data_IF_433985870213
#
_entry.id   IF_433985870213
#
_cell.length_a   1.000
_cell.length_b   1.000
_cell.length_c   1.000
_cell.angle_alpha   90.00
_cell.angle_beta   90.00
_cell.angle_gamma   90.00
#
_symmetry.space_group_name_H-M   'P 1'
#
loop_
_entity.id
_entity.type
_entity.pdbx_description
1 polymer ?
#
# COMPACT_ATOMS: atom_id res chain seq x y z
N UNK A 1 -2.64 -13.14 11.13
CA UNK A 1 -2.63 -12.44 12.92
C UNK A 1 -2.28 -10.84 12.55
N UNK A 2 -3.59 -9.52 12.78
CA UNK A 2 -3.47 -8.86 12.56
C UNK A 2 -3.16 -7.94 13.93
N UNK A 3 -2.85 -8.52 14.83
CA UNK A 3 -2.54 -7.36 15.96
C UNK A 3 -1.30 -7.12 15.73
N UNK A 4 -1.08 -5.88 16.50
CA UNK A 4 0.16 -4.46 16.63
C UNK A 4 0.52 -4.60 14.87
N UNK A 5 -0.43 -5.29 14.17
CA UNK A 5 0.51 -4.46 12.89
C UNK A 5 0.76 -2.99 12.33
N UNK A 6 1.93 -2.64 12.36
CA UNK A 6 2.21 -1.66 11.25
C UNK A 6 1.10 -0.81 10.42
N UNK A 7 0.88 -1.73 9.47
CA UNK A 7 0.01 -1.58 8.57
C UNK A 7 -1.63 -0.71 8.94
N UNK A 8 -1.71 -1.26 10.49
CA UNK A 8 -2.78 -0.60 11.48
C UNK A 8 -2.69 0.95 11.31
N UNK A 9 -1.49 1.03 11.95
CA UNK A 9 -0.82 2.42 12.07
C UNK A 9 -1.46 3.40 10.98
N UNK A 10 -0.45 2.81 9.93
CA UNK A 10 -0.85 3.49 8.52
C UNK A 10 -2.22 3.37 7.54
N UNK A 11 -2.91 2.66 8.03
CA UNK A 11 -3.79 2.76 7.21
C UNK A 11 -4.84 4.13 7.80
N UNK A 12 -4.71 3.75 9.73
CA UNK A 12 -5.87 5.01 9.95
C UNK A 12 -4.73 6.64 9.84
N UNK A 13 -3.40 6.80 9.85
CA UNK A 13 -2.73 7.86 9.72
C UNK A 13 -3.82 8.45 8.17
N UNK A 14 -3.66 7.56 7.09
CA UNK A 14 -3.67 8.00 5.56
C UNK A 14 -5.21 7.90 5.82
N UNK A 15 -6.43 7.64 6.87
CA UNK A 15 -7.76 7.32 6.90
C UNK A 15 -8.03 9.35 7.24
N UNK A 16 -7.49 9.91 8.75
CA UNK A 16 -7.26 10.97 9.25
C UNK A 16 -7.03 11.90 8.35
N UNK A 17 -5.83 11.65 7.23
CA UNK A 17 -5.30 12.30 6.31
C UNK A 17 -6.92 12.49 4.62
N UNK A 18 -7.82 11.85 5.01
CA UNK A 18 -8.67 11.69 3.89
C UNK A 18 -8.66 10.89 3.27
N UNK A 19 -7.82 10.02 3.16
CA UNK A 19 -7.62 9.03 1.84
C UNK A 19 -8.58 7.93 1.85
N UNK A 20 -9.22 7.15 1.06
CA UNK A 20 -10.11 6.23 0.76
C UNK A 20 -9.29 5.16 0.63
N UNK A 21 -9.26 4.03 1.74
CA UNK A 21 -8.75 2.99 1.43
C UNK A 21 -9.20 1.74 1.20
N UNK A 22 -8.48 0.68 0.21
CA UNK A 22 -8.38 -0.43 0.08
C UNK A 22 -7.37 -1.37 0.51
N UNK A 23 -7.78 -2.63 0.99
CA UNK A 23 -6.60 -3.41 1.49
C UNK A 23 -6.79 -4.49 0.46
N UNK A 24 -5.86 -5.33 0.39
CA UNK A 24 -5.59 -6.94 0.11
C UNK A 24 -4.92 -7.64 0.95
N UNK A 25 -5.22 -8.70 1.51
CA UNK A 25 -4.13 -9.66 1.73
C UNK A 25 -4.92 -11.09 1.57
N UNK A 26 -3.76 -12.07 1.05
CA UNK A 26 -4.27 -13.18 0.99
C UNK A 26 -4.74 -13.79 1.87
N UNK A 27 -4.38 -14.03 3.22
CA UNK A 27 -4.30 -14.96 4.53
C UNK A 27 -5.73 -13.87 5.71
N UNK A 28 -5.95 -12.67 5.28
CA UNK A 28 -6.78 -12.47 6.58
C UNK A 28 -8.03 -11.96 5.83
N UNK A 29 -9.34 -12.81 6.57
CA UNK A 29 -10.14 -12.63 6.17
C UNK A 29 -11.21 -11.63 6.94
N UNK A 30 -10.47 -11.31 7.86
CA UNK A 30 -11.03 -10.34 8.84
C UNK A 30 -10.39 -9.14 9.49
N UNK A 31 -10.70 -8.07 9.75
CA UNK A 31 -9.54 -7.45 10.23
C UNK A 31 -10.42 -6.25 11.12
N UNK A 32 -10.33 -6.95 12.51
CA UNK A 32 -11.15 -6.94 13.64
C UNK A 32 -10.84 -5.50 14.25
N UNK A 33 -9.12 -5.17 14.55
CA UNK A 33 -8.91 -4.08 15.00
C UNK A 33 -9.51 -2.60 14.03
N UNK A 34 -10.11 -2.93 13.08
CA UNK A 34 -10.83 -1.96 11.74
C UNK A 34 -12.66 -2.12 11.69
N UNK A 35 -13.08 -3.58 11.93
CA UNK A 35 -14.14 -3.62 11.73
C UNK A 35 -15.37 -3.49 13.20
N UNK A 36 -14.53 -3.98 14.45
CA UNK A 36 -14.83 -3.85 15.93
C UNK A 36 -14.81 -2.99 16.41
N UNK A 37 -14.28 -1.52 16.05
CA UNK A 37 -13.66 -0.26 16.48
C UNK A 37 -13.84 -0.03 17.98
N UNK A 38 -15.19 -0.46 18.69
CA UNK A 38 -15.82 -0.06 19.93
C UNK A 38 -15.47 -1.26 20.76
N UNK A 39 -15.42 -2.06 20.12
CA UNK A 39 -15.46 -3.64 21.29
C UNK A 39 -14.34 -4.38 21.54
N UNK A 40 -13.64 -3.58 20.84
CA UNK A 40 -12.13 -4.74 20.23
C UNK A 40 -11.42 -4.67 22.09
N UNK A 41 -11.08 -6.05 22.27
CA UNK A 41 -10.61 -6.18 23.61
C UNK A 41 -9.55 -5.42 24.14
N UNK A 42 -8.49 -5.19 23.37
CA UNK A 42 -7.71 -4.72 23.98
C UNK A 42 -7.20 -2.89 23.73
N UNK A 43 -8.47 -2.40 23.47
CA UNK A 43 -7.85 -0.85 23.64
C UNK A 43 -7.63 -0.36 22.20
N UNK A 44 -8.99 -0.24 21.45
CA UNK A 44 -8.73 0.39 20.36
C UNK A 44 -7.94 1.67 20.15
N UNK A 45 -7.08 1.16 18.94
CA UNK A 45 -6.31 2.31 18.62
C UNK A 45 -7.06 3.79 17.91
N UNK A 46 -8.18 3.32 17.59
CA UNK A 46 -8.97 4.23 16.89
C UNK A 46 -9.27 6.10 17.75
N UNK A 47 -8.94 5.76 19.06
CA UNK A 47 -8.89 7.01 20.10
C UNK A 47 -8.07 7.66 19.74
N UNK A 48 -6.45 7.23 19.15
CA UNK A 48 -5.70 8.29 18.73
C UNK A 48 -5.44 9.22 17.34
N UNK A 49 -6.73 8.89 16.89
CA UNK A 49 -6.79 9.44 15.31
C UNK A 49 -8.20 9.85 15.02
N UNK A 50 -8.22 10.94 14.22
CA UNK A 50 -9.47 11.42 13.43
C UNK A 50 -10.47 10.86 12.17
N UNK A 51 -11.44 11.14 12.18
CA UNK A 51 -11.92 10.48 11.26
C UNK A 51 -12.15 9.21 10.74
N UNK A 52 -11.55 8.06 12.05
CA UNK A 52 -11.93 6.90 11.87
C UNK A 52 -12.98 5.73 11.69
N UNK A 53 -14.29 6.48 11.80
CA UNK A 53 -15.71 5.96 11.42
C UNK A 53 -16.06 4.63 10.43
N UNK A 54 -15.09 5.21 8.99
CA UNK A 54 -15.41 4.29 7.56
C UNK A 54 -15.06 3.24 7.90
N UNK A 55 -13.37 3.10 8.76
CA UNK A 55 -12.94 1.87 8.62
C UNK A 55 -13.81 0.92 9.19
N UNK A 56 -14.94 1.11 9.83
CA UNK A 56 -15.75 -0.16 10.14
C UNK A 56 -16.14 -0.84 8.75
N UNK A 57 -16.50 -0.46 7.99
CA UNK A 57 -16.91 -0.86 6.81
C UNK A 57 -15.74 -1.00 5.54
N UNK A 58 -14.35 -0.96 5.96
CA UNK A 58 -12.99 -1.78 5.42
C UNK A 58 -13.28 -2.87 5.11
N UNK A 59 -13.20 -4.09 4.06
CA UNK A 59 -13.11 -5.03 4.02
C UNK A 59 -11.35 -5.81 3.08
N UNK A 60 -11.25 -6.65 3.32
CA UNK A 60 -10.00 -7.32 2.53
C UNK A 60 -10.52 -7.65 1.76
N UNK A 61 -9.57 -7.03 0.39
CA UNK A 61 -10.09 -8.06 -0.75
C UNK A 61 -9.12 -9.05 -0.74
N UNK A 62 -10.09 -10.38 -1.35
CA UNK A 62 -8.33 -11.67 -1.81
C UNK A 62 -7.87 -11.97 -2.87
N UNK A 63 -8.60 -10.80 -4.31
CA UNK A 63 -8.10 -10.54 -5.69
C UNK A 63 -7.24 -8.84 -5.07
N UNK A 64 -6.35 -9.15 -6.26
CA UNK A 64 -5.10 -8.26 -5.70
C UNK A 64 -5.17 -7.40 -6.72
N UNK A 65 -6.01 -7.44 -7.53
CA UNK A 65 -6.10 -6.65 -9.33
C UNK A 65 -7.76 -5.76 -8.65
N UNK A 66 -8.46 -6.57 -8.19
CA UNK A 66 -9.43 -5.59 -7.74
C UNK A 66 -9.27 -4.17 -6.68
N UNK A 67 -8.10 -4.87 -5.99
CA UNK A 67 -8.11 -3.40 -5.14
C UNK A 67 -6.92 -3.03 -5.87
N UNK A 68 -6.55 -3.06 -6.99
CA UNK A 68 -5.76 -1.83 -7.33
C UNK A 68 -6.39 -0.68 -8.52
N UNK A 69 -7.52 -1.22 -8.35
CA UNK A 69 -8.65 -0.59 -9.76
C UNK A 69 -8.82 1.02 -9.06
N UNK A 70 -8.49 2.26 -10.12
CA UNK A 70 -8.22 3.75 -9.80
C UNK A 70 -7.93 4.12 -8.39
N UNK A 71 -6.36 3.74 -8.37
CA UNK A 71 -6.01 3.66 -7.06
C UNK A 71 -4.70 5.37 -7.61
N UNK A 72 -4.87 6.32 -6.24
CA UNK A 72 -3.37 6.91 -6.38
C UNK A 72 -2.10 6.36 -6.22
N UNK A 73 -2.39 5.70 -5.27
CA UNK A 73 -0.81 5.36 -4.64
C UNK A 73 -0.85 3.73 -4.17
N UNK A 74 -0.16 2.84 -3.97
CA UNK A 74 0.64 1.48 -3.62
C UNK A 74 1.54 1.32 -2.77
N UNK A 75 0.86 0.77 -1.59
CA UNK A 75 1.84 0.45 -0.94
C UNK A 75 1.67 -0.57 -0.36
N UNK A 76 3.29 -1.28 -0.57
CA UNK A 76 3.63 -2.57 -0.01
C UNK A 76 3.97 -2.70 1.04
N UNK A 77 2.85 -3.10 2.11
CA UNK A 77 3.57 -2.93 3.91
C UNK A 77 3.68 -4.39 4.53
N UNK A 78 3.66 -5.13 3.33
CA UNK A 78 4.16 -6.87 4.16
C UNK A 78 4.81 -7.79 2.99
N UNK A 79 5.48 -8.07 3.29
CA UNK A 79 6.04 -9.30 1.80
C UNK A 79 6.02 -10.67 1.75
N UNK A 80 4.41 -10.62 1.27
CA UNK A 80 3.86 -11.69 1.20
C UNK A 80 4.22 -12.40 -0.48
N UNK A 81 4.39 -13.45 -0.81
CA UNK A 81 5.01 -14.28 -1.99
C UNK A 81 4.49 -13.16 -3.15
N UNK A 82 2.31 -13.01 -3.35
CA UNK A 82 2.12 -12.84 -4.45
C UNK A 82 2.73 -10.76 -4.85
N UNK A 83 2.87 -10.67 -4.11
CA UNK A 83 3.29 -8.93 -4.29
C UNK A 83 4.98 -9.18 -4.38
N UNK A 84 5.79 -10.24 -4.49
CA UNK A 84 7.14 -10.80 -4.82
C UNK A 84 6.61 -10.67 -6.73
N UNK A 85 5.66 -10.70 -6.98
CA UNK A 85 5.37 -11.43 -8.58
C UNK A 85 4.51 -10.09 -9.30
N UNK A 86 4.26 -9.41 -8.51
CA UNK A 86 3.30 -7.82 -9.09
C UNK A 86 4.77 -7.32 -10.29
N UNK A 87 3.90 -7.17 -11.41
CA UNK A 87 4.06 -6.45 -12.83
C UNK A 87 4.09 -5.05 -12.74
N UNK A 88 5.31 -3.75 -12.74
CA UNK A 88 4.54 -2.83 -12.75
C UNK A 88 4.01 -2.24 -14.32
N UNK A 89 4.53 -3.03 -15.50
CA UNK A 89 3.48 -2.81 -16.46
C UNK A 89 2.11 -3.04 -16.30
N UNK A 90 1.59 -4.45 -15.82
CA UNK A 90 0.55 -4.85 -15.69
C UNK A 90 -0.76 -3.93 -14.30
N UNK A 91 -0.12 -3.82 -13.63
CA UNK A 91 -0.28 -2.58 -12.43
C UNK A 91 -0.64 -1.30 -13.33
N UNK A 92 0.11 -0.80 -13.65
CA UNK A 92 0.00 0.90 -14.31
C UNK A 92 -1.34 0.60 -15.53
N UNK A 93 -1.67 -0.58 -16.19
CA UNK A 93 -1.90 -0.86 -16.99
C UNK A 93 -3.73 -1.00 -16.38
N UNK A 94 -3.32 -1.64 -15.20
CA UNK A 94 -4.90 -1.92 -14.48
C UNK A 94 -5.71 -0.55 -14.07
N UNK A 95 -4.62 0.14 -13.53
CA UNK A 95 -5.12 1.88 -12.59
C UNK A 95 -5.34 2.38 -13.87
N UNK A 96 -4.70 2.50 -14.87
CA UNK A 96 -4.70 3.38 -15.87
C UNK A 96 -4.10 4.90 -16.19
N UNK A 97 -3.02 5.06 -14.81
CA UNK A 97 -2.80 5.83 -15.10
C UNK A 97 -1.34 6.03 -13.69
N UNK A 98 -0.48 6.66 -14.01
CA UNK A 98 1.04 6.43 -13.19
C UNK A 98 0.59 6.62 -11.81
N UNK A 99 1.28 5.74 -11.02
CA UNK A 99 0.81 6.57 -9.29
C UNK A 99 1.87 6.52 -8.55
N UNK A 100 1.56 6.73 -7.10
CA UNK A 100 3.27 6.34 -6.34
C UNK A 100 2.59 5.34 -5.79
N UNK A 101 4.12 4.57 -5.86
CA UNK A 101 4.32 3.07 -4.90
C UNK A 101 5.83 3.27 -3.95
N UNK A 102 4.95 2.87 -2.61
CA UNK A 102 5.67 2.65 -1.37
C UNK A 102 6.18 1.46 -0.79
N UNK A 103 7.15 0.90 -1.04
CA UNK A 103 8.18 -0.23 -0.37
C UNK A 103 7.93 -0.18 0.86
N UNK A 104 7.47 -0.95 1.75
CA UNK A 104 7.97 -0.75 3.06
C UNK A 104 8.94 -1.73 3.36
N UNK A 105 9.22 -2.78 2.53
CA UNK A 105 9.88 -4.36 3.03
C UNK A 105 10.44 -4.35 1.81
N UNK A 106 11.29 -3.35 1.05
CA UNK A 106 12.42 -3.85 -0.13
C UNK A 106 11.68 -5.01 -1.00
N UNK A 107 10.76 -5.01 -1.63
CA UNK A 107 10.02 -6.04 -1.92
C UNK A 107 10.71 -5.70 -4.14
N UNK A 108 10.90 -4.23 -4.16
CA UNK A 108 11.41 -3.59 -5.47
C UNK A 108 12.64 -3.79 -5.08
N UNK A 109 12.72 -4.67 -6.82
CA UNK A 109 14.36 -4.67 -7.31
C UNK A 109 14.39 -3.30 -7.65
N UNK A 110 15.67 -3.21 -8.13
CA UNK A 110 16.01 -1.91 -9.23
C UNK A 110 15.39 -1.58 -10.41
N UNK A 111 15.28 -3.16 -11.04
CA UNK A 111 14.84 -3.07 -12.27
C UNK A 111 13.01 -2.56 -12.38
N UNK A 112 12.50 -2.97 -11.07
CA UNK A 112 11.21 -3.07 -10.73
C UNK A 112 11.45 -1.65 -10.87
N UNK A 113 11.85 -0.85 -9.75
CA UNK A 113 11.79 0.47 -9.46
C UNK A 113 12.17 1.43 -10.73
N UNK A 114 12.88 0.62 -11.44
CA UNK A 114 13.26 1.45 -12.86
C UNK A 114 12.26 2.33 -13.92
N UNK A 115 11.28 0.64 -13.88
CA UNK A 115 10.28 0.48 -14.65
C UNK A 115 9.03 1.38 -14.48
N UNK A 116 8.76 1.26 -13.13
CA UNK A 116 7.96 2.15 -12.67
C UNK A 116 8.58 3.97 -12.83
N UNK A 117 9.28 4.48 -12.81
CA UNK A 117 10.10 5.53 -12.79
C UNK A 117 9.54 5.81 -14.39
N UNK A 118 9.85 4.65 -15.92
CA UNK A 118 10.09 4.97 -17.10
C UNK A 118 8.61 4.66 -17.54
N UNK A 119 7.53 4.14 -16.45
CA UNK A 119 6.16 4.13 -16.44
C UNK A 119 5.27 5.78 -16.16
N UNK A 120 6.42 7.02 -15.69
CA UNK A 120 5.66 8.12 -14.98
C UNK A 120 5.61 7.60 -13.72
N UNK A 121 5.21 7.17 -13.15
CA UNK A 121 5.35 6.63 -11.76
C UNK A 121 6.44 7.08 -10.86
N UNK A 122 6.11 7.78 -9.87
CA UNK A 122 7.10 7.60 -8.70
C UNK A 122 6.89 6.70 -7.12
N UNK A 123 8.45 6.15 -7.36
CA UNK A 123 8.59 5.48 -5.86
C UNK A 123 9.56 5.55 -4.78
N UNK A 124 9.01 5.43 -3.61
CA UNK A 124 9.98 5.43 -2.45
C UNK A 124 10.15 4.22 -1.82
N UNK A 125 10.62 3.98 -0.85
CA UNK A 125 11.13 2.91 -0.28
C UNK A 125 12.19 2.79 0.93
N UNK A 126 11.80 1.97 1.49
CA UNK A 126 12.01 2.40 3.24
C UNK A 126 14.41 1.93 3.00
N UNK A 127 14.81 2.92 3.58
CA UNK A 127 16.24 2.57 3.62
C UNK A 127 16.85 2.49 1.99
N UNK A 128 16.24 2.82 0.76
CA UNK A 128 16.33 3.42 -0.77
C UNK A 128 16.78 4.51 -1.28
N UNK A 129 17.51 5.38 -0.62
CA UNK A 129 18.42 6.57 -1.09
C UNK A 129 19.09 6.46 -2.19
N UNK A 130 19.20 5.20 -2.92
CA UNK A 130 20.03 5.37 -4.33
C UNK A 130 18.66 5.55 -5.19
N UNK A 131 17.06 5.35 -4.62
CA UNK A 131 16.05 5.56 -5.91
C UNK A 131 16.09 6.83 -6.74
N UNK A 132 16.27 7.74 -5.82
CA UNK A 132 16.52 9.10 -6.78
C UNK A 132 17.80 8.60 -7.71
N UNK A 133 18.75 8.30 -7.71
CA UNK A 133 19.68 8.02 -8.62
C UNK A 133 19.41 7.35 -9.78
N UNK A 134 18.40 6.15 -9.83
CA UNK A 134 17.66 5.09 -10.42
C UNK A 134 16.85 6.61 -11.81
N UNK A 135 15.98 7.17 -10.49
CA UNK A 135 15.08 8.13 -11.30
C UNK A 135 15.52 9.30 -12.05
N UNK A 136 16.67 9.72 -11.33
CA UNK A 136 17.86 10.77 -12.56
C UNK A 136 18.38 9.93 -13.81
N UNK A 137 18.87 8.71 -13.73
CA UNK A 137 19.09 7.97 -14.68
C UNK A 137 18.21 8.15 -16.01
N UNK A 138 16.78 7.39 -15.68
CA UNK A 138 15.86 7.48 -16.45
C UNK A 138 15.30 8.90 -16.75
N UNK A 139 15.09 9.63 -16.15
CA UNK A 139 15.05 11.04 -17.14
C UNK A 139 15.95 11.46 -17.76
N UNK A 140 17.14 11.01 -17.90
CA UNK A 140 18.50 11.53 -18.64
C UNK A 140 18.58 10.54 -20.47
N UNK A 141 17.33 9.35 -19.75
CA UNK A 141 17.75 8.19 -21.20
C UNK A 141 18.41 7.42 -20.79
N UNK A 142 19.19 7.10 -19.65
CA UNK A 142 20.41 6.08 -19.48
C UNK A 142 19.94 4.74 -18.68
#
# INVERSE_FOLDING_TARGET
DTRYSGSEILIRRLTEMGAEIRVHDPYVDHWYEFENQEDYPDGSKAAFFRNQKKLKDLRIQKDVYEALKNIDALVLAVRHEPYLKLDPDKIVEIVGHPIAVIDCFGILDDTRIRRYFQLGCEVKGLGRGHVKRIKDQVAKGR
#
